data_IF_258169818146
#
_entry.id   IF_258169818146
#
_cell.length_a   1.000
_cell.length_b   1.000
_cell.length_c   1.000
_cell.angle_alpha   90.00
_cell.angle_beta   90.00
_cell.angle_gamma   90.00
#
_symmetry.space_group_name_H-M   'P 1'
#
loop_
_entity.id
_entity.type
_entity.pdbx_description
1 polymer ?
#
# COMPACT_ATOMS: atom_id res chain seq x y z
N UNK A 1 14.44 20.03 -14.50
CA UNK A 1 14.81 20.65 -13.27
C UNK A 1 15.44 19.64 -12.66
N UNK A 2 15.97 18.44 -12.55
CA UNK A 2 16.51 17.12 -12.02
C UNK A 2 18.08 17.33 -12.67
N UNK A 3 18.70 18.11 -13.22
CA UNK A 3 19.78 17.93 -14.25
C UNK A 3 20.55 18.98 -13.77
N UNK A 4 19.96 20.45 -13.35
CA UNK A 4 20.41 21.75 -12.54
C UNK A 4 20.62 21.54 -10.86
N UNK A 5 20.17 20.46 -10.21
CA UNK A 5 20.07 20.00 -9.03
C UNK A 5 21.44 19.23 -8.65
N UNK A 6 21.70 18.60 -9.75
CA UNK A 6 22.95 17.31 -10.00
C UNK A 6 24.20 18.14 -10.14
N UNK A 7 24.15 19.56 -10.75
CA UNK A 7 25.25 20.44 -11.12
C UNK A 7 25.40 21.49 -9.80
N UNK A 8 24.83 21.22 -8.94
CA UNK A 8 25.17 22.43 -8.01
C UNK A 8 24.63 23.86 -8.52
N UNK A 9 23.95 24.00 -9.42
CA UNK A 9 23.41 25.26 -9.21
C UNK A 9 22.45 25.56 -8.78
N UNK A 10 22.29 26.57 -8.17
CA UNK A 10 20.83 27.25 -7.43
C UNK A 10 19.74 27.35 -8.61
N UNK A 11 18.81 25.76 -8.06
CA UNK A 11 17.73 26.32 -8.29
C UNK A 11 16.63 27.51 -8.49
N UNK A 12 16.50 28.70 -9.36
CA UNK A 12 15.50 29.61 -8.68
C UNK A 12 14.46 29.30 -9.10
N UNK A 13 13.52 28.59 -8.03
CA UNK A 13 12.36 28.35 -7.24
C UNK A 13 11.59 29.76 -7.19
N UNK A 14 11.66 30.67 -8.57
CA UNK A 14 10.37 31.43 -8.47
C UNK A 14 9.32 31.02 -8.67
N UNK A 15 8.37 31.34 -7.18
CA UNK A 15 6.97 30.74 -7.02
C UNK A 15 6.33 31.22 -8.28
N UNK A 16 5.51 30.19 -8.27
CA UNK A 16 4.55 30.25 -9.91
C UNK A 16 3.43 31.96 -9.36
N UNK A 17 3.83 32.41 -10.52
CA UNK A 17 2.53 33.76 -10.20
C UNK A 17 1.11 33.28 -9.57
N UNK A 18 0.32 34.41 -9.07
CA UNK A 18 -0.98 34.39 -8.34
C UNK A 18 -1.63 33.61 -9.47
N UNK A 19 -1.58 33.37 -10.45
CA UNK A 19 -2.65 32.22 -10.88
C UNK A 19 -2.36 30.85 -10.50
N UNK A 20 -1.57 30.70 -10.19
CA UNK A 20 -1.36 28.97 -9.70
C UNK A 20 -1.70 28.97 -8.51
N UNK A 21 -1.96 29.65 -7.40
CA UNK A 21 -2.74 29.44 -6.29
C UNK A 21 -4.42 29.64 -6.63
N UNK A 22 -4.64 30.39 -7.28
CA UNK A 22 -6.13 29.95 -7.85
C UNK A 22 -6.50 28.74 -8.14
N UNK A 23 -5.89 27.76 -9.23
CA UNK A 23 -5.95 27.11 -9.25
C UNK A 23 -5.74 25.83 -8.34
N UNK A 24 -4.51 25.68 -7.14
CA UNK A 24 -4.71 24.96 -6.77
C UNK A 24 -5.53 25.23 -5.94
N UNK A 25 -6.06 26.31 -5.09
CA UNK A 25 -7.05 26.47 -4.29
C UNK A 25 -8.58 26.00 -4.90
N UNK A 26 -8.93 26.13 -6.41
CA UNK A 26 -9.70 25.35 -7.13
C UNK A 26 -10.08 23.92 -6.60
N UNK A 27 -8.61 23.33 -6.88
CA UNK A 27 -8.62 21.90 -6.87
C UNK A 27 -9.10 21.28 -5.53
N UNK A 28 -8.43 21.80 -4.13
CA UNK A 28 -8.78 22.10 -3.08
C UNK A 28 -10.09 21.94 -3.16
N UNK A 29 -11.11 22.86 -3.32
CA UNK A 29 -12.61 22.85 -2.75
C UNK A 29 -13.05 22.15 -3.95
N UNK A 30 -12.43 21.39 -5.12
CA UNK A 30 -13.08 20.33 -5.77
C UNK A 30 -12.73 19.49 -5.30
N UNK A 31 -12.05 18.74 -4.03
CA UNK A 31 -11.65 17.87 -3.76
C UNK A 31 -12.58 16.94 -3.51
N UNK A 32 -12.30 15.14 -3.98
CA UNK A 32 -13.44 14.25 -4.34
C UNK A 32 -13.56 13.61 -2.58
N UNK A 33 -15.15 13.74 -2.40
CA UNK A 33 -15.45 13.34 -0.71
C UNK A 33 -14.45 11.85 -0.16
N UNK A 34 -14.09 11.34 -1.31
CA UNK A 34 -13.05 10.25 -0.90
C UNK A 34 -11.87 10.36 -0.84
N UNK A 35 -10.77 11.69 -0.79
CA UNK A 35 -10.03 11.64 -0.45
C UNK A 35 -10.29 11.97 0.98
N UNK A 36 -9.28 10.99 2.03
CA UNK A 36 -9.33 10.93 3.50
C UNK A 36 -8.66 10.63 4.09
N UNK A 37 -7.99 11.06 5.19
CA UNK A 37 -6.88 10.10 6.18
C UNK A 37 -7.08 9.18 6.65
N UNK A 38 -8.01 8.66 6.42
CA UNK A 38 -8.82 7.49 6.90
C UNK A 38 -8.82 6.77 5.85
N UNK A 39 -7.66 6.19 5.73
CA UNK A 39 -7.17 5.67 3.96
C UNK A 39 -6.51 4.32 3.95
N UNK A 40 -6.18 3.61 4.70
CA UNK A 40 -5.65 2.70 5.39
C UNK A 40 -6.73 1.00 5.22
N UNK A 41 -6.91 1.10 4.11
CA UNK A 41 -7.94 -0.22 3.55
C UNK A 41 -7.07 -0.86 3.11
N UNK A 42 -8.19 -1.96 3.34
CA UNK A 42 -7.43 -3.39 2.12
C UNK A 42 -8.76 -4.14 1.63
N UNK A 43 -8.30 -5.16 0.67
CA UNK A 43 -9.10 -5.75 0.00
C UNK A 43 -8.92 -7.30 0.25
N UNK A 44 -10.27 -8.13 0.68
CA UNK A 44 -9.55 -9.38 0.65
C UNK A 44 -10.85 -10.12 -0.76
N UNK A 45 -10.08 -10.92 -1.45
CA UNK A 45 -10.69 -11.68 -2.84
C UNK A 45 -10.87 -13.02 -2.10
N UNK A 46 -11.44 -13.57 -1.67
CA UNK A 46 -12.30 -15.14 -1.46
C UNK A 46 -12.80 -15.42 -2.37
N UNK A 47 -12.26 -17.15 -2.72
CA UNK A 47 -12.97 -17.55 -3.47
C UNK A 47 -14.59 -17.75 -3.22
N UNK A 48 -15.47 -18.71 -3.56
CA UNK A 48 -17.23 -18.45 -3.29
C UNK A 48 -16.99 -19.87 -2.41
N UNK A 49 -16.04 -21.40 -2.58
CA UNK A 49 -15.96 -22.05 -2.45
C UNK A 49 -14.93 -21.97 -1.14
N UNK A 50 -14.24 -21.15 -0.82
CA UNK A 50 -13.60 -20.88 0.49
C UNK A 50 -14.43 -20.12 1.46
N UNK A 51 -15.30 -19.47 0.89
CA UNK A 51 -16.26 -18.23 2.00
C UNK A 51 -17.05 -19.32 2.23
N UNK A 52 -18.06 -19.91 1.58
CA UNK A 52 -19.03 -20.68 1.98
C UNK A 52 -18.86 -22.15 2.77
N UNK A 53 -17.32 -22.53 3.16
CA UNK A 53 -16.71 -23.47 3.77
C UNK A 53 -17.05 -23.73 4.89
N UNK A 54 -17.27 -24.48 5.66
CA UNK A 54 -17.49 -24.29 7.29
C UNK A 54 -15.92 -24.05 7.66
N UNK A 55 -15.83 -22.56 8.55
CA UNK A 55 -14.69 -22.27 9.33
C UNK A 55 -14.08 -23.44 10.05
N UNK A 56 -14.70 -24.49 10.45
CA UNK A 56 -14.00 -25.47 11.34
C UNK A 56 -12.61 -26.45 10.55
N UNK A 57 -11.50 -25.97 11.00
CA UNK A 57 -10.54 -26.53 10.18
C UNK A 57 -9.06 -25.67 10.53
N UNK A 58 -7.90 -25.94 9.71
CA UNK A 58 -6.85 -25.50 8.75
C UNK A 58 -7.50 -24.66 7.35
N UNK A 59 -7.78 -23.61 7.70
CA UNK A 59 -7.88 -22.50 6.68
C UNK A 59 -7.36 -22.87 5.24
N UNK A 60 -7.76 -21.87 3.98
CA UNK A 60 -6.75 -22.02 3.09
C UNK A 60 -5.53 -20.83 3.53
N UNK A 61 -4.40 -21.30 2.08
CA UNK A 61 -3.30 -20.40 2.04
C UNK A 61 -3.56 -18.67 1.92
N UNK A 62 -2.98 -17.68 2.32
CA UNK A 62 -2.86 -16.86 1.93
C UNK A 62 -2.19 -15.44 1.51
N UNK A 63 -2.39 -15.13 0.36
CA UNK A 63 -1.44 -14.36 -0.07
C UNK A 63 -1.27 -12.67 0.08
N UNK A 64 -0.74 -12.06 0.54
CA UNK A 64 -0.67 -10.15 0.56
C UNK A 64 0.29 -10.08 -0.30
N UNK A 65 -0.52 -8.58 -1.20
CA UNK A 65 0.26 -8.03 -2.37
C UNK A 65 0.60 -6.47 -1.85
N UNK A 66 1.31 -6.41 -1.67
CA UNK A 66 1.90 -4.96 -1.58
C UNK A 66 2.29 -4.53 -2.91
N UNK A 67 1.54 -3.18 -3.25
CA UNK A 67 2.17 -2.44 -4.77
C UNK A 67 3.07 -2.05 -4.84
N UNK A 68 3.92 -1.46 -6.07
CA UNK A 68 4.94 -0.37 -6.18
C UNK A 68 5.03 0.64 -6.64
N UNK A 69 5.73 1.29 -6.83
CA UNK A 69 5.33 3.20 -7.39
C UNK A 69 6.07 3.66 -6.39
N UNK A 70 7.37 2.88 -6.64
CA UNK A 70 8.66 3.78 -6.08
C UNK A 70 8.63 4.30 -4.66
N UNK A 71 7.61 3.95 -3.59
CA UNK A 71 7.03 5.07 -2.29
C UNK A 71 6.50 6.07 -2.82
N UNK A 72 6.06 6.63 -3.96
CA UNK A 72 5.26 7.69 -4.07
C UNK A 72 4.18 7.88 -4.79
N UNK A 73 3.72 6.41 -5.52
CA UNK A 73 2.31 6.55 -6.33
C UNK A 73 2.01 4.97 -5.82
N UNK A 74 0.88 5.03 -6.38
CA UNK A 74 0.56 2.67 -6.45
C UNK A 74 -0.88 3.20 -5.81
N UNK A 75 -0.91 2.07 -5.27
CA UNK A 75 -2.64 1.89 -4.93
C UNK A 75 -2.76 0.05 -4.75
N UNK A 76 -4.22 -0.36 -3.58
CA UNK A 76 -4.31 -1.84 -3.69
C UNK A 76 -5.24 -2.14 -4.78
N UNK A 77 -5.31 -1.52 -5.53
CA UNK A 77 -6.28 -1.83 -6.65
C UNK A 77 -5.24 -1.70 -7.95
N UNK A 78 -4.11 -1.91 -8.24
CA UNK A 78 -3.39 -2.40 -9.05
C UNK A 78 -3.42 -3.77 -9.61
N UNK A 79 -4.07 -4.38 -8.73
CA UNK A 79 -4.01 -5.36 -8.89
C UNK A 79 -5.35 -6.20 -9.90
N UNK A 80 -6.07 -5.00 -10.23
CA UNK A 80 -7.44 -5.29 -11.54
C UNK A 80 -6.58 -5.22 -12.83
N UNK A 81 -5.15 -4.85 -12.76
CA UNK A 81 -4.61 -5.18 -14.08
C UNK A 81 -4.03 -6.79 -14.25
N UNK A 82 -4.33 -7.26 -16.03
CA UNK A 82 -4.51 -8.73 -16.40
C UNK A 82 -2.94 -8.82 -15.63
N UNK A 83 -1.76 -8.54 -15.68
CA UNK A 83 -0.63 -8.20 -15.58
C UNK A 83 0.10 -8.71 -13.93
N UNK A 84 -1.00 -7.89 -12.77
CA UNK A 84 -1.50 -7.96 -11.64
C UNK A 84 -1.66 -8.34 -10.94
N UNK A 85 -2.86 -8.87 -11.60
CA UNK A 85 -4.40 -9.13 -10.90
C UNK A 85 -3.90 -10.76 -10.59
N UNK A 86 -4.87 -11.24 -8.91
CA UNK A 86 -4.80 -12.26 -9.15
C UNK A 86 -5.75 -13.85 -9.54
N UNK A 87 -6.22 -13.16 -10.29
CA UNK A 87 -6.88 -14.14 -10.95
C UNK A 87 -6.39 -15.15 -11.83
N UNK A 88 -5.03 -15.40 -12.11
CA UNK A 88 -4.12 -16.42 -12.83
C UNK A 88 -3.61 -17.07 -11.59
N UNK A 89 -3.67 -16.66 -10.66
CA UNK A 89 -2.91 -17.47 -9.30
C UNK A 89 -4.35 -18.13 -8.79
N UNK A 90 -5.29 -17.54 -8.17
CA UNK A 90 -6.53 -18.09 -8.25
C UNK A 90 -7.05 -19.76 -8.95
N UNK A 91 -7.03 -19.35 -10.14
CA UNK A 91 -7.37 -20.38 -10.98
C UNK A 91 -6.34 -21.49 -10.90
N UNK A 92 -5.10 -21.14 -10.85
CA UNK A 92 -3.82 -22.39 -10.78
C UNK A 92 -3.65 -22.95 -9.49
N UNK A 93 -4.70 -22.29 -8.47
CA UNK A 93 -5.05 -22.67 -7.15
C UNK A 93 -5.93 -23.47 -7.16
N UNK A 94 -6.73 -23.70 -7.90
CA UNK A 94 -7.96 -24.02 -8.45
C UNK A 94 -9.03 -23.28 -6.89
N UNK A 95 -8.89 -22.26 -6.88
CA UNK A 95 -9.88 -21.06 -6.12
C UNK A 95 -9.30 -21.65 -4.48
N UNK A 96 -8.51 -22.06 -4.08
CA UNK A 96 -7.69 -22.76 -2.55
C UNK A 96 -6.70 -21.46 -2.46
N UNK A 97 -6.69 -20.37 -2.49
CA UNK A 97 -5.63 -19.40 -1.69
C UNK A 97 -6.87 -18.27 -1.53
N UNK A 98 -6.93 -17.32 -0.86
CA UNK A 98 -6.97 -16.14 -0.23
C UNK A 98 -6.12 -15.03 -0.90
N UNK A 99 -6.61 -14.03 -1.66
CA UNK A 99 -5.68 -12.86 -1.85
C UNK A 99 -5.67 -11.42 -1.02
N UNK A 100 -4.90 -10.80 -0.53
CA UNK A 100 -5.55 -9.66 0.15
C UNK A 100 -4.26 -8.48 -0.47
N UNK A 101 -5.12 -7.58 -0.91
CA UNK A 101 -4.43 -5.98 -1.10
C UNK A 101 -4.61 -5.04 -0.49
N UNK A 102 -3.65 -4.27 0.27
CA UNK A 102 -3.40 -3.12 1.08
C UNK A 102 -2.91 -2.15 0.31
N UNK A 103 -3.92 -0.89 0.83
CA UNK A 103 -3.17 0.26 1.05
C UNK A 103 -2.06 0.67 2.40
N UNK A 104 -0.84 1.56 1.60
CA UNK A 104 0.07 2.05 2.56
C UNK A 104 0.25 3.44 2.51
N UNK A 105 0.28 4.70 3.16
CA UNK A 105 0.76 5.87 2.84
C UNK A 105 1.80 6.10 2.19
N UNK A 106 2.32 6.93 1.36
CA UNK A 106 3.15 7.05 -0.15
C UNK A 106 3.54 8.72 0.16
N UNK A 107 4.33 8.88 -0.40
CA UNK A 107 5.57 10.11 -0.31
C UNK A 107 5.90 10.85 0.79
N UNK A 108 5.56 12.18 0.94
CA UNK A 108 5.82 13.00 2.39
C UNK A 108 5.17 12.27 3.05
N UNK A 109 4.08 11.83 3.16
CA UNK A 109 3.26 11.35 4.24
C UNK A 109 3.38 10.18 4.92
N UNK A 110 3.82 9.17 3.81
CA UNK A 110 4.76 7.52 4.06
C UNK A 110 5.96 7.64 4.54
N UNK A 111 6.74 8.64 4.33
CA UNK A 111 8.29 8.44 4.68
C UNK A 111 9.11 9.15 4.98
N UNK A 112 8.57 10.05 5.02
CA UNK A 112 9.09 11.87 5.83
C UNK A 112 10.30 11.36 7.13
N UNK A 113 11.48 11.56 7.20
CA UNK A 113 12.51 11.58 7.70
C UNK A 113 13.04 12.64 7.78
N UNK A 114 13.72 12.39 9.58
CA UNK A 114 15.00 13.33 9.65
C UNK A 114 14.92 14.26 11.01
N UNK A 115 16.29 14.83 11.22
CA UNK A 115 16.31 15.52 12.90
C UNK A 115 15.12 16.25 13.48
N UNK A 116 14.29 16.97 12.35
CA UNK A 116 13.26 18.32 12.28
C UNK A 116 12.26 17.46 12.83
N UNK A 117 11.54 16.38 11.77
CA UNK A 117 10.54 14.94 12.39
C UNK A 117 11.02 14.84 13.71
N UNK A 118 12.12 14.02 14.07
CA UNK A 118 12.11 13.50 15.33
C UNK A 118 12.37 14.36 16.49
N UNK A 119 12.68 15.78 16.05
CA UNK A 119 12.70 16.95 17.14
C UNK A 119 11.16 16.81 17.44
N UNK A 120 9.89 16.63 16.64
CA UNK A 120 8.83 17.18 16.62
C UNK A 120 7.95 15.84 17.51
N UNK A 121 8.78 14.69 17.87
CA UNK A 121 8.30 13.43 17.81
C UNK A 121 7.22 13.02 16.88
N UNK A 122 8.00 13.39 15.63
CA UNK A 122 7.37 12.34 14.64
C UNK A 122 7.67 10.96 14.08
N UNK A 123 7.10 10.22 13.84
CA UNK A 123 7.68 9.19 13.46
C UNK A 123 7.49 8.85 11.91
N UNK A 124 9.34 8.45 12.02
CA UNK A 124 9.49 8.23 10.07
C UNK A 124 8.97 6.38 9.62
N UNK A 125 9.00 6.62 8.55
CA UNK A 125 8.48 5.31 8.13
C UNK A 125 7.52 4.60 8.14
N UNK A 126 6.18 5.67 8.15
CA UNK A 126 4.85 5.36 8.68
C UNK A 126 4.10 4.32 7.03
N UNK A 127 4.50 5.25 6.09
CA UNK A 127 4.57 3.60 5.02
C UNK A 127 4.11 2.04 5.33
N UNK A 128 5.74 1.62 5.99
CA UNK A 128 6.07 0.30 6.58
C UNK A 128 5.70 0.38 7.61
N UNK A 129 5.09 0.74 8.28
CA UNK A 129 4.64 0.85 9.81
C UNK A 129 3.10 0.60 8.97
N UNK A 130 2.37 1.22 8.14
CA UNK A 130 0.94 1.17 7.50
C UNK A 130 0.87 -0.38 7.32
N UNK A 131 1.89 -0.61 6.37
CA UNK A 131 1.87 -2.04 6.12
C UNK A 131 1.95 -3.10 6.85
N UNK A 132 3.17 -3.08 7.84
CA UNK A 132 3.17 -3.71 9.16
C UNK A 132 1.67 -4.32 10.14
N UNK A 133 1.35 -2.92 9.91
CA UNK A 133 -0.46 -3.23 10.63
C UNK A 133 -1.41 -3.81 9.58
N UNK A 134 -1.26 -3.45 8.89
CA UNK A 134 -2.33 -4.26 7.83
C UNK A 134 -1.45 -6.08 7.50
N UNK A 135 -0.43 -6.35 7.67
CA UNK A 135 0.03 -7.83 8.08
C UNK A 135 -0.53 -8.33 9.41
N UNK A 136 -0.29 -7.51 10.39
CA UNK A 136 -0.89 -7.84 11.79
C UNK A 136 -2.18 -8.21 11.88
N UNK A 137 -2.94 -7.10 10.99
CA UNK A 137 -4.63 -7.46 10.92
C UNK A 137 -4.83 -8.24 10.08
N UNK A 138 -4.14 -9.38 9.08
CA UNK A 138 -4.48 -10.70 8.79
C UNK A 138 -4.67 -11.06 9.17
N UNK A 139 -3.22 -10.95 9.77
CA UNK A 139 -2.96 -12.48 11.22
C UNK A 139 -3.97 -12.64 12.30
N UNK A 140 -4.63 -11.60 12.42
CA UNK A 140 -5.86 -11.60 13.73
C UNK A 140 -6.73 -11.89 12.98
N UNK A 141 -6.94 -11.73 11.50
CA UNK A 141 -8.66 -11.68 11.14
C UNK A 141 -9.08 -12.82 9.97
N UNK A 142 -7.79 -13.02 9.02
CA UNK A 142 -8.27 -13.73 8.06
C UNK A 142 -9.09 -15.49 8.41
N UNK A 143 -8.99 -15.69 9.61
CA UNK A 143 -9.65 -16.55 9.94
C UNK A 143 -11.29 -16.86 9.36
N UNK A 144 -11.54 -15.41 9.70
CA UNK A 144 -13.26 -15.14 9.57
C UNK A 144 -13.45 -15.39 7.97
N UNK A 145 -12.59 -15.08 7.28
CA UNK A 145 -12.38 -15.65 5.31
C UNK A 145 -12.14 -16.70 5.24
N UNK A 146 -11.83 -17.63 6.22
CA UNK A 146 -11.64 -18.89 5.49
C UNK A 146 -10.26 -19.22 5.27
N UNK A 147 -9.36 -18.24 5.68
CA UNK A 147 -7.96 -18.21 5.73
C UNK A 147 -7.18 -19.00 6.91
N UNK A 148 -6.00 -19.60 6.61
CA UNK A 148 -5.32 -19.70 7.56
C UNK A 148 -3.73 -18.55 7.70
N UNK A 149 -3.80 -18.22 9.09
CA UNK A 149 -3.08 -17.29 9.62
C UNK A 149 -1.45 -18.04 9.86
N UNK A 150 -1.34 -18.75 9.49
CA UNK A 150 -0.12 -19.69 9.59
C UNK A 150 0.50 -19.60 8.09
N UNK A 151 -0.18 -19.85 7.27
CA UNK A 151 -0.02 -19.81 5.28
C UNK A 151 -0.33 -18.68 5.02
N UNK A 152 0.49 -17.61 5.56
CA UNK A 152 0.34 -16.35 4.85
C UNK A 152 1.66 -16.06 4.39
N UNK A 153 1.64 -15.81 2.95
CA UNK A 153 2.84 -15.13 2.18
C UNK A 153 2.49 -14.15 1.76
N UNK A 154 3.39 -13.21 1.73
CA UNK A 154 3.45 -11.37 1.67
C UNK A 154 4.35 -11.70 0.09
N UNK A 155 3.82 -10.93 -0.48
CA UNK A 155 4.98 -10.71 -1.88
C UNK A 155 4.29 -9.62 -2.28
N UNK A 156 5.35 -8.52 -3.05
CA UNK A 156 5.27 -7.45 -4.17
C UNK A 156 5.93 -7.37 -4.97
N UNK A 157 6.36 -6.60 -5.59
CA UNK A 157 7.09 -5.81 -7.04
C UNK A 157 7.16 -4.36 -7.15
N UNK A 158 8.31 -4.28 -7.51
CA UNK A 158 9.64 -3.36 -7.44
C UNK A 158 9.75 -2.64 -5.74
N UNK A 159 8.67 -1.02 -5.60
CA UNK A 159 9.13 -0.61 -4.33
C UNK A 159 8.29 -1.95 -3.45
N UNK A 160 7.02 -2.33 -3.70
CA UNK A 160 6.47 -3.36 -2.93
C UNK A 160 7.54 -4.61 -2.36
N UNK A 161 8.40 -5.12 -3.65
CA UNK A 161 9.18 -6.16 -3.18
C UNK A 161 10.71 -5.54 -2.59
N UNK A 162 10.72 -4.27 -2.12
CA UNK A 162 11.51 -3.73 -1.32
C UNK A 162 10.87 -4.04 -0.01
N UNK A 163 9.77 -3.55 0.32
CA UNK A 163 8.80 -3.25 1.55
C UNK A 163 9.43 -4.73 2.08
N UNK A 164 8.77 -5.69 1.31
CA UNK A 164 8.69 -7.35 1.73
C UNK A 164 10.25 -7.48 2.15
N UNK A 165 11.32 -6.88 1.87
CA UNK A 165 12.60 -7.05 2.29
C UNK A 165 12.53 -6.15 3.81
N UNK A 166 12.02 -5.07 4.22
CA UNK A 166 11.82 -4.70 5.23
C UNK A 166 10.95 -4.69 6.08
N UNK A 167 10.24 -5.77 6.10
CA UNK A 167 9.36 -6.28 6.85
C UNK A 167 10.02 -7.57 7.44
N UNK A 168 10.70 -8.08 6.71
CA UNK A 168 11.70 -9.18 7.09
C UNK A 168 12.54 -9.11 7.96
N UNK A 169 13.42 -7.81 8.11
CA UNK A 169 14.06 -6.97 8.92
C UNK A 169 14.01 -6.47 9.74
N UNK A 170 13.24 -6.06 10.13
CA UNK A 170 12.67 -5.18 11.45
C UNK A 170 12.15 -6.18 12.59
#
# INVERSE_FOLDING_TARGET
MVGNFLKGNPVNASLPSTHSNQYAQDQVNALDPRITEDCLFLDILVPQQVFDAPKTGSGVPVLVWIYGGGYTEGEKTYYSSPSTGPAGLLRRSNNNIIFVALNYRLGAFGFLSGPTLAASNGTANLGLLDQRFGLEWVQKNIHLFGGDAKRVTVMGESAGGGSVMHQVTV
#
